data_IF_891412260754
#
_entry.id   IF_891412260754
#
_cell.length_a   1.000
_cell.length_b   1.000
_cell.length_c   1.000
_cell.angle_alpha   90.00
_cell.angle_beta   90.00
_cell.angle_gamma   90.00
#
_symmetry.space_group_name_H-M   'P 1'
#
loop_
_entity.id
_entity.type
_entity.pdbx_description
1 polymer ?
#
# COMPACT_ATOMS: atom_id res chain seq x y z
N UNK A 1 -7.04 16.75 1.24
CA UNK A 1 -6.79 15.48 0.54
C UNK A 1 -6.60 15.88 -1.48
N UNK A 2 -6.28 14.45 -1.88
CA UNK A 2 -5.69 14.22 -3.60
C UNK A 2 -6.61 14.81 -4.44
N UNK A 3 -8.00 14.63 -4.09
CA UNK A 3 -8.93 14.87 -5.04
C UNK A 3 -8.99 16.30 -5.37
N UNK A 4 -9.24 16.52 -6.46
CA UNK A 4 -9.20 18.01 -7.72
C UNK A 4 -7.47 18.06 -7.57
N UNK A 5 -6.41 17.40 -7.05
CA UNK A 5 -4.63 17.56 -7.73
C UNK A 5 -4.50 16.66 -9.17
N UNK A 6 -5.33 16.03 -9.23
CA UNK A 6 -4.98 15.35 -10.34
C UNK A 6 -6.25 14.79 -11.18
N UNK A 7 -6.02 14.54 -12.84
CA UNK A 7 -6.78 14.53 -13.13
C UNK A 7 -7.65 12.74 -12.67
N UNK A 8 -8.95 12.60 -13.14
CA UNK A 8 -9.98 11.04 -12.07
C UNK A 8 -9.37 10.72 -13.43
N UNK A 9 -9.80 10.69 -15.00
CA UNK A 9 -9.36 9.88 -16.22
C UNK A 9 -7.76 9.27 -15.76
N UNK A 10 -6.90 10.19 -15.72
CA UNK A 10 -5.87 9.73 -15.35
C UNK A 10 -5.59 8.67 -14.10
N UNK A 11 -6.16 9.00 -12.63
CA UNK A 11 -6.02 8.54 -11.67
C UNK A 11 -6.94 7.18 -11.76
N UNK A 12 -7.60 6.94 -12.80
CA UNK A 12 -8.96 5.66 -12.58
C UNK A 12 -8.36 4.67 -13.90
N UNK A 13 -8.00 5.68 -15.25
CA UNK A 13 -7.40 4.50 -16.30
C UNK A 13 -5.94 4.44 -16.07
N UNK A 14 -5.29 4.41 -15.35
CA UNK A 14 -3.95 5.08 -15.83
C UNK A 14 -3.05 4.59 -13.84
N UNK A 15 -2.88 4.73 -13.35
CA UNK A 15 -2.47 4.96 -12.00
C UNK A 15 -2.99 3.81 -11.47
N UNK A 16 -4.21 3.70 -10.87
CA UNK A 16 -5.22 2.08 -10.39
C UNK A 16 -4.25 0.95 -11.31
N UNK A 17 -4.76 0.47 -12.58
CA UNK A 17 -3.96 -0.38 -13.24
C UNK A 17 -2.70 -0.57 -13.63
N UNK A 18 -1.76 0.54 -13.23
CA UNK A 18 0.25 0.45 -13.54
C UNK A 18 0.32 -0.22 -12.04
N UNK A 19 -0.60 0.30 -10.34
CA UNK A 19 0.06 -0.12 -9.71
C UNK A 19 -0.60 -0.98 -9.24
N UNK A 20 -1.26 -2.02 -9.86
CA UNK A 20 -1.97 -3.33 -9.83
C UNK A 20 -0.82 -3.97 -10.57
N UNK A 21 -0.58 -3.40 -11.51
CA UNK A 21 0.49 -4.35 -12.79
C UNK A 21 1.80 -4.36 -12.27
N UNK A 22 2.18 -3.67 -11.57
CA UNK A 22 3.85 -3.24 -11.39
C UNK A 22 4.17 -4.30 -10.78
N UNK A 23 4.17 -5.53 -10.22
CA UNK A 23 5.39 -6.61 -9.91
C UNK A 23 5.19 -7.48 -11.34
N UNK A 24 4.37 -7.41 -12.84
CA UNK A 24 4.50 -8.44 -13.65
C UNK A 24 5.42 -7.34 -14.11
N UNK A 25 5.21 -6.15 -14.57
CA UNK A 25 6.01 -5.46 -14.96
C UNK A 25 7.76 -5.49 -14.86
N UNK A 26 7.55 -5.72 -13.76
CA UNK A 26 9.00 -6.17 -12.63
C UNK A 26 9.39 -7.44 -13.46
N UNK A 27 8.55 -8.17 -13.70
CA UNK A 27 9.17 -9.88 -13.85
C UNK A 27 9.56 -9.68 -15.63
N UNK A 28 8.80 -8.91 -16.38
CA UNK A 28 8.94 -8.64 -17.87
C UNK A 28 10.07 -8.09 -17.75
N UNK A 29 10.58 -7.48 -17.66
CA UNK A 29 11.94 -6.23 -17.77
C UNK A 29 12.88 -6.95 -16.97
N UNK A 30 12.77 -7.62 -15.83
CA UNK A 30 14.36 -8.16 -15.37
C UNK A 30 14.54 -9.98 -15.52
N UNK A 31 13.38 -10.49 -16.05
CA UNK A 31 13.52 -11.55 -16.10
C UNK A 31 12.95 -12.67 -14.27
N UNK A 32 12.47 -11.45 -13.46
CA UNK A 32 12.95 -12.17 -12.11
C UNK A 32 11.99 -11.14 -11.58
N UNK A 33 11.32 -11.46 -10.21
CA UNK A 33 11.03 -11.30 -9.29
C UNK A 33 10.97 -9.96 -8.57
N UNK A 34 10.35 -8.80 -8.22
CA UNK A 34 10.65 -7.67 -7.55
C UNK A 34 11.08 -8.04 -6.21
N UNK A 35 11.86 -9.24 -5.67
CA UNK A 35 12.43 -9.09 -4.93
C UNK A 35 12.90 -8.15 -3.68
N UNK A 36 13.91 -7.23 -4.15
CA UNK A 36 14.77 -6.26 -3.16
C UNK A 36 13.78 -5.13 -3.03
N UNK A 37 12.34 -5.13 -3.51
CA UNK A 37 11.40 -3.85 -3.26
C UNK A 37 10.49 -4.45 -2.72
N UNK A 38 9.87 -5.90 -2.52
CA UNK A 38 9.37 -7.08 -1.33
C UNK A 38 10.16 -6.98 0.25
N UNK A 39 11.30 -7.24 -0.22
CA UNK A 39 12.33 -6.56 0.99
C UNK A 39 12.06 -5.72 1.73
N UNK A 40 12.46 -4.49 0.78
CA UNK A 40 12.75 -3.63 1.01
C UNK A 40 10.92 -3.01 2.02
N UNK A 41 10.15 -3.22 1.81
CA UNK A 41 8.68 -2.71 2.15
C UNK A 41 8.21 -3.42 3.57
N UNK A 42 9.27 -4.96 3.65
CA UNK A 42 8.62 -5.38 4.77
C UNK A 42 9.85 -5.00 5.69
N UNK A 43 11.04 -4.74 5.31
CA UNK A 43 11.80 -3.88 6.12
C UNK A 43 11.28 -2.31 7.21
N UNK A 44 10.49 -1.82 5.85
CA UNK A 44 9.93 -0.51 6.36
C UNK A 44 8.67 -0.82 7.03
N UNK A 45 7.70 -1.69 6.53
CA UNK A 45 6.60 -2.27 7.67
C UNK A 45 7.33 -2.47 9.05
N UNK A 46 7.84 -3.08 9.26
CA UNK A 46 8.51 -3.84 10.24
C UNK A 46 9.30 -2.56 11.37
N UNK A 47 9.85 -1.91 10.70
CA UNK A 47 10.07 -0.33 11.29
C UNK A 47 9.00 0.58 11.82
N UNK A 48 8.11 0.95 10.65
CA UNK A 48 7.10 1.71 11.42
C UNK A 48 6.66 1.12 12.35
N UNK A 49 6.02 -0.34 12.19
CA UNK A 49 5.02 -1.07 13.44
C UNK A 49 5.69 -0.97 14.74
N UNK A 50 7.58 -0.79 14.93
CA UNK A 50 8.19 -0.90 15.95
C UNK A 50 8.80 0.44 16.57
N UNK A 51 8.84 1.32 15.35
CA UNK A 51 9.71 3.01 15.49
C UNK A 51 8.38 3.81 15.98
N UNK A 52 7.53 3.27 15.63
CA UNK A 52 6.59 4.67 15.04
C UNK A 52 6.30 4.95 13.64
N UNK A 53 4.88 5.64 13.46
CA UNK A 53 4.90 6.64 11.89
C UNK A 53 5.45 8.46 12.21
N UNK A 54 6.19 8.69 11.17
CA UNK A 54 5.97 10.26 11.44
C UNK A 54 4.98 11.00 11.92
N UNK A 55 4.94 11.90 12.63
CA UNK A 55 3.86 12.84 12.93
C UNK A 55 2.75 13.84 12.00
N UNK A 56 1.67 13.53 11.81
CA UNK A 56 0.75 13.78 10.72
C UNK A 56 0.97 13.03 9.46
N UNK A 57 1.70 11.72 9.60
CA UNK A 57 2.11 10.92 8.61
C UNK A 57 1.26 9.18 8.72
N UNK A 58 0.58 8.45 7.37
CA UNK A 58 0.00 7.11 8.32
C UNK A 58 0.64 6.12 7.22
N UNK A 59 0.64 5.12 7.69
CA UNK A 59 1.41 3.97 6.36
C UNK A 59 -0.11 2.83 6.39
N UNK A 60 0.46 2.01 5.06
CA UNK A 60 -0.75 1.14 5.02
C UNK A 60 -0.03 -0.28 5.79
N UNK A 61 -1.38 -0.85 6.34
CA UNK A 61 -0.74 -2.23 7.03
C UNK A 61 -2.09 -2.89 6.71
N UNK A 62 -2.09 -4.14 6.53
CA UNK A 62 -2.91 -5.40 6.58
C UNK A 62 -2.89 -5.83 8.20
N UNK A 63 -4.34 -5.89 8.67
CA UNK A 63 -4.46 -5.82 9.88
C UNK A 63 -5.71 -6.73 10.18
N UNK A 64 -5.88 -7.64 11.10
CA UNK A 64 -7.23 -7.63 11.47
C UNK A 64 -8.37 -6.76 11.96
N UNK A 65 -9.50 -6.38 10.90
CA UNK A 65 -10.27 -5.99 10.86
C UNK A 65 -11.03 -5.67 12.50
N UNK A 66 -11.69 -4.56 13.03
CA UNK A 66 -12.30 -4.46 14.01
C UNK A 66 -13.33 -3.51 13.91
N UNK A 67 -13.95 -3.45 12.47
CA UNK A 67 -14.97 -3.10 12.34
C UNK A 67 -15.10 -1.60 11.68
N UNK A 68 -13.83 -0.77 11.72
CA UNK A 68 -13.92 0.31 11.24
C UNK A 68 -14.03 0.13 8.99
N UNK A 69 -14.58 1.67 9.21
CA UNK A 69 -15.16 1.60 7.87
C UNK A 69 -16.28 0.72 7.15
N UNK A 70 -16.68 0.21 7.99
CA UNK A 70 -18.20 -1.24 7.72
C UNK A 70 -17.49 -2.18 6.93
N UNK A 71 -15.74 -2.53 6.95
CA UNK A 71 -15.38 -3.73 6.92
C UNK A 71 -15.63 -4.91 7.91
N UNK A 72 -16.13 -5.89 7.87
CA UNK A 72 -16.30 -6.91 8.72
C UNK A 72 -15.31 -7.36 9.15
N UNK A 73 -15.62 -7.36 10.26
CA UNK A 73 -14.25 -7.96 11.72
C UNK A 73 -13.88 -9.19 11.45
N UNK A 74 -12.66 -9.45 11.38
CA UNK A 74 -11.39 -10.45 11.75
C UNK A 74 -10.73 -10.91 10.36
N UNK A 75 -11.39 -10.21 9.79
CA UNK A 75 -10.81 -10.44 8.18
C UNK A 75 -9.48 -9.46 8.18
N UNK A 76 -8.36 -10.02 7.49
CA UNK A 76 -6.89 -9.27 7.33
C UNK A 76 -6.92 -8.21 5.95
N UNK A 77 -7.95 -6.83 6.48
CA UNK A 77 -7.53 -6.13 5.63
C UNK A 77 -6.60 -4.60 5.87
N UNK A 78 -6.48 -4.15 4.22
CA UNK A 78 -5.15 -2.97 4.70
C UNK A 78 -5.75 -1.91 5.11
N UNK A 79 -5.60 -1.25 5.86
CA UNK A 79 -5.89 0.42 6.47
C UNK A 79 -5.21 1.32 6.77
N UNK A 80 -5.57 2.67 6.75
CA UNK A 80 -4.18 3.84 7.21
C UNK A 80 -3.83 3.61 8.79
N UNK A 81 -3.11 3.33 8.94
CA UNK A 81 -2.68 3.04 10.66
C UNK A 81 -1.78 4.29 10.52
N UNK A 82 -1.56 4.44 12.06
CA UNK A 82 -0.31 5.24 12.69
C UNK A 82 0.44 4.29 13.93
N UNK A 83 1.27 4.30 14.02
CA UNK A 83 2.39 3.24 15.07
C UNK A 83 2.63 4.21 16.20
#
# INVERSE_FOLDING_TARGET
>A
AATGKVDVAWSQGDFIPTVAKRGAAVIDARGSSSAASAANAVIDHMRSWVLGTPEGDWVSMSVPSDGSYGIEEGIIYSYPVTC
#
